data_IF_596705190152
#
_entry.id   IF_596705190152
#
_cell.length_a   1.000
_cell.length_b   1.000
_cell.length_c   1.000
_cell.angle_alpha   90.00
_cell.angle_beta   90.00
_cell.angle_gamma   90.00
#
_symmetry.space_group_name_H-M   'P 1'
#
loop_
_entity.id
_entity.type
_entity.pdbx_description
1 polymer ?
#
# COMPACT_ATOMS: atom_id res chain seq x y z
N UNK A 1 29.34 20.38 5.47
CA UNK A 1 28.02 20.56 4.93
C UNK A 1 27.37 19.34 5.28
N UNK A 2 26.83 18.50 6.31
CA UNK A 2 26.11 17.22 6.46
C UNK A 2 25.36 17.15 4.83
N UNK A 3 25.37 16.29 3.67
CA UNK A 3 24.94 15.93 2.57
C UNK A 3 23.72 15.85 2.96
N UNK A 4 22.52 16.03 2.42
CA UNK A 4 21.34 16.29 2.20
C UNK A 4 20.92 14.99 1.79
N UNK A 5 20.79 13.48 2.26
CA UNK A 5 20.53 12.34 1.68
C UNK A 5 19.12 12.84 2.06
N UNK A 6 19.01 12.34 0.84
CA UNK A 6 17.14 12.21 0.15
C UNK A 6 17.18 11.02 0.74
N UNK A 7 16.38 11.06 1.50
CA UNK A 7 15.49 9.42 2.14
C UNK A 7 14.56 8.83 1.43
N UNK A 8 15.01 7.78 0.07
CA UNK A 8 13.19 7.76 -0.62
C UNK A 8 12.69 6.90 0.36
N UNK A 9 11.12 7.07 -0.55
CA UNK A 9 9.77 6.65 0.34
C UNK A 9 10.14 5.27 0.32
N UNK A 10 9.70 4.10 0.90
CA UNK A 10 9.54 3.10 1.19
C UNK A 10 8.13 2.23 1.12
N UNK A 11 7.70 1.67 0.02
CA UNK A 11 6.21 1.07 0.28
C UNK A 11 6.80 -0.61 -0.03
N UNK A 12 6.07 -1.33 0.55
CA UNK A 12 6.22 -2.34 1.13
C UNK A 12 4.71 -3.13 0.38
N UNK A 13 4.86 -3.73 -0.40
CA UNK A 13 3.92 -4.59 -1.35
C UNK A 13 3.72 -5.56 -1.67
N UNK A 14 2.64 -6.40 -1.68
CA UNK A 14 2.45 -7.81 -1.79
C UNK A 14 1.11 -8.33 -1.18
N UNK A 15 0.85 -9.88 -1.33
CA UNK A 15 -0.65 -10.06 -1.24
C UNK A 15 -1.43 -10.05 0.52
N UNK A 16 -2.34 -10.14 0.15
CA UNK A 16 -2.59 -10.06 1.60
C UNK A 16 -1.83 -11.07 2.51
N UNK A 17 -2.11 -10.85 3.61
CA UNK A 17 -1.53 -11.84 4.47
C UNK A 17 -0.26 -12.50 5.07
N UNK A 18 1.13 -11.82 4.43
CA UNK A 18 2.27 -11.83 3.74
C UNK A 18 2.65 -11.05 5.10
N UNK A 19 2.60 -11.13 6.20
CA UNK A 19 3.73 -10.34 6.90
C UNK A 19 3.67 -8.63 7.05
N UNK A 20 3.33 -8.31 6.04
CA UNK A 20 3.75 -6.78 5.86
C UNK A 20 3.54 -6.29 7.16
N UNK A 21 2.26 -5.48 6.97
CA UNK A 21 1.87 -4.93 8.52
C UNK A 21 2.81 -5.57 9.85
N UNK A 22 3.01 -6.75 10.09
CA UNK A 22 4.04 -6.97 10.83
C UNK A 22 5.48 -6.60 10.78
N UNK A 23 6.19 -6.56 9.26
CA UNK A 23 7.13 -6.50 9.30
C UNK A 23 7.46 -4.76 9.33
N UNK A 24 6.19 -3.78 8.93
CA UNK A 24 6.72 -2.75 8.96
C UNK A 24 6.88 -2.46 10.92
N UNK A 25 5.98 -3.01 11.34
CA UNK A 25 6.13 -2.64 13.23
C UNK A 25 7.41 -2.98 13.52
N UNK A 26 7.77 -3.76 12.96
CA UNK A 26 9.32 -4.45 13.51
C UNK A 26 9.92 -3.20 13.19
N UNK A 27 10.34 -3.00 11.49
CA UNK A 27 10.95 -2.32 11.30
C UNK A 27 10.92 -0.64 11.96
N UNK A 28 9.70 -0.02 12.13
CA UNK A 28 8.92 0.75 13.02
C UNK A 28 9.79 0.84 14.45
N UNK A 29 10.05 -0.04 15.02
CA UNK A 29 10.81 0.11 16.36
C UNK A 29 12.16 0.06 16.11
N UNK A 30 12.68 -0.89 15.71
CA UNK A 30 14.20 -0.91 15.25
C UNK A 30 14.83 0.57 14.18
N UNK A 31 14.85 0.99 13.50
CA UNK A 31 14.63 2.01 12.61
C UNK A 31 14.45 3.39 13.02
N UNK A 32 13.64 3.31 14.10
CA UNK A 32 13.06 4.30 15.47
C UNK A 32 14.64 5.29 16.38
N UNK A 33 15.00 3.68 16.85
CA UNK A 33 16.38 3.55 17.46
C UNK A 33 17.10 4.01 16.52
N UNK A 34 17.76 3.54 15.38
CA UNK A 34 18.85 3.58 14.95
C UNK A 34 18.72 5.02 14.05
N UNK A 35 17.57 5.85 14.16
CA UNK A 35 17.55 7.12 13.19
C UNK A 35 18.02 8.56 14.67
N UNK A 36 17.53 7.96 15.52
CA UNK A 36 17.68 8.89 16.90
C UNK A 36 19.04 9.10 17.15
N UNK A 37 20.32 8.18 16.47
CA UNK A 37 21.52 7.92 16.72
C UNK A 37 21.92 8.40 15.43
N UNK A 38 21.02 9.13 14.42
CA UNK A 38 21.84 9.70 13.07
C UNK A 38 20.76 11.48 12.95
N UNK A 39 21.30 12.20 12.05
CA UNK A 39 20.47 13.20 11.17
C UNK A 39 19.48 13.72 11.16
N UNK A 40 19.14 11.94 10.10
CA UNK A 40 17.85 11.79 9.47
C UNK A 40 16.55 12.10 10.20
N UNK A 41 15.24 12.67 9.62
CA UNK A 41 14.35 12.84 10.12
C UNK A 41 13.87 11.81 10.33
N UNK A 42 12.35 12.07 11.27
CA UNK A 42 11.76 11.09 11.91
C UNK A 42 11.13 10.66 10.66
N UNK A 43 11.15 9.09 11.06
CA UNK A 43 10.36 8.47 10.08
C UNK A 43 8.60 8.92 10.19
N UNK A 44 7.93 8.96 9.13
CA UNK A 44 6.29 8.78 9.13
C UNK A 44 6.01 7.45 8.67
N UNK A 45 5.55 7.04 8.90
CA UNK A 45 4.20 5.83 8.65
C UNK A 45 2.98 5.58 8.55
N UNK A 46 2.64 5.25 7.13
CA UNK A 46 1.06 5.12 6.86
C UNK A 46 0.91 3.87 6.34
N UNK A 47 -0.18 3.49 7.44
CA UNK A 47 -0.89 2.03 7.78
C UNK A 47 -1.97 1.67 6.72
N UNK A 48 -2.27 0.41 6.36
CA UNK A 48 -2.87 0.02 4.93
C UNK A 48 -4.02 0.60 4.80
N UNK A 49 -4.20 1.94 3.98
CA UNK A 49 -5.23 2.57 3.96
C UNK A 49 -6.31 1.98 3.07
N UNK A 50 -6.03 0.42 2.69
CA UNK A 50 -7.43 0.10 1.67
C UNK A 50 -8.21 -0.52 3.12
N UNK A 51 -7.72 -0.97 4.32
CA UNK A 51 -8.65 -0.99 5.35
C UNK A 51 -9.38 0.13 5.86
N UNK A 52 -9.07 1.24 6.25
CA UNK A 52 -9.88 2.07 6.73
C UNK A 52 -10.81 2.68 5.61
N UNK A 53 -10.74 2.54 4.17
CA UNK A 53 -11.45 2.71 3.46
C UNK A 53 -12.60 1.83 3.01
N UNK A 54 -12.43 0.51 3.06
CA UNK A 54 -13.27 -0.71 3.49
C UNK A 54 -13.93 -0.58 4.44
N UNK A 55 -13.85 -0.32 6.26
CA UNK A 55 -14.59 -0.09 6.96
C UNK A 55 -15.55 1.44 6.99
N UNK A 56 -15.02 2.49 6.18
CA UNK A 56 -15.59 3.72 6.34
C UNK A 56 -16.63 3.81 5.13
N UNK A 57 -16.70 2.95 4.35
CA UNK A 57 -17.87 2.83 3.03
C UNK A 57 -18.35 1.37 3.03
N UNK A 58 -18.29 0.61 4.25
CA UNK A 58 -18.92 -0.42 4.67
C UNK A 58 -18.57 -1.21 3.22
N UNK A 59 -17.76 -2.26 2.93
CA UNK A 59 -17.40 -3.00 1.84
C UNK A 59 -16.85 -3.69 2.22
N UNK A 60 -17.52 -5.26 1.65
CA UNK A 60 -17.40 -6.63 1.90
C UNK A 60 -15.82 -7.09 1.13
N UNK A 61 -15.46 -7.89 1.43
CA UNK A 61 -14.76 -8.88 0.10
C UNK A 61 -15.53 -9.54 -0.49
N UNK A 62 -16.40 -10.08 -0.13
CA UNK A 62 -17.94 -10.12 -1.21
C UNK A 62 -18.29 -9.32 -2.53
N UNK A 63 -18.19 -8.01 -1.83
CA UNK A 63 -18.51 -6.77 -3.18
C UNK A 63 -17.86 -6.85 -3.98
N UNK A 64 -16.37 -6.86 -3.86
CA UNK A 64 -15.12 -6.61 -4.21
C UNK A 64 -15.23 -7.86 -5.85
N UNK A 65 -15.44 -9.16 -5.16
CA UNK A 65 -15.36 -10.64 -5.90
C UNK A 65 -16.63 -10.51 -7.23
N UNK A 66 -17.99 -10.03 -6.45
CA UNK A 66 -19.25 -10.56 -7.39
C UNK A 66 -19.72 -9.22 -8.09
N UNK A 67 -19.52 -7.77 -7.96
CA UNK A 67 -19.46 -6.30 -8.67
C UNK A 67 -18.29 -5.78 -8.74
N UNK A 68 -18.10 -5.85 -10.27
CA UNK A 68 -17.27 -5.37 -10.86
C UNK A 68 -16.94 -3.76 -11.40
N UNK A 69 -18.19 -2.91 -11.09
CA UNK A 69 -18.68 -2.22 -10.68
C UNK A 69 -18.29 -1.53 -8.81
N UNK A 70 -18.35 -1.78 -8.17
CA UNK A 70 -17.77 -1.78 -6.61
C UNK A 70 -16.62 -1.46 -6.73
N UNK A 71 -16.38 -3.00 -7.53
CA UNK A 71 -14.92 -2.76 -7.14
C UNK A 71 -14.33 -1.91 -8.02
N UNK A 72 -14.28 -1.66 -8.97
CA UNK A 72 -13.85 -0.13 -9.44
C UNK A 72 -13.91 0.73 -8.90
N UNK A 73 -14.96 0.81 -8.19
CA UNK A 73 -15.33 2.41 -7.15
C UNK A 73 -14.47 2.60 -5.68
N UNK A 74 -14.63 0.89 -5.36
CA UNK A 74 -13.48 0.70 -4.46
C UNK A 74 -12.64 0.81 -4.38
N UNK A 75 -11.34 0.35 -5.72
CA UNK A 75 -10.03 0.84 -6.31
C UNK A 75 -10.28 2.40 -6.45
N UNK A 76 -10.80 3.25 -6.73
CA UNK A 76 -10.63 4.65 -7.10
C UNK A 76 -10.51 5.46 -5.59
N UNK A 77 -10.99 5.43 -4.75
CA UNK A 77 -11.37 5.08 -3.13
C UNK A 77 -10.24 5.38 -2.31
N UNK A 78 -9.73 4.20 -2.61
CA UNK A 78 -8.40 3.68 -2.20
C UNK A 78 -7.17 4.39 -2.63
N UNK A 79 -7.36 5.13 -3.93
CA UNK A 79 -6.05 5.22 -4.61
C UNK A 79 -6.11 6.63 -4.40
N UNK A 80 -6.97 7.08 -4.08
CA UNK A 80 -7.62 8.58 -3.57
C UNK A 80 -7.11 8.76 -1.96
N UNK A 81 -7.25 7.79 -1.34
CA UNK A 81 -6.70 7.91 0.24
C UNK A 81 -5.74 7.47 0.73
N UNK A 82 -5.20 7.40 -0.57
CA UNK A 82 -3.46 6.61 -0.11
C UNK A 82 -3.02 7.76 -1.04
N UNK A 83 -3.73 8.52 -1.92
CA UNK A 83 -2.33 10.16 -2.29
C UNK A 83 -2.32 10.88 -1.04
N UNK A 84 -3.88 11.26 -0.72
CA UNK A 84 -4.21 11.99 0.59
C UNK A 84 -3.43 11.68 1.74
N UNK A 85 -3.00 10.27 1.86
CA UNK A 85 -2.01 9.83 3.25
C UNK A 85 -0.35 9.97 3.35
N UNK A 86 -0.21 10.17 1.54
CA UNK A 86 1.16 10.21 1.64
C UNK A 86 1.09 11.09 1.26
N UNK A 87 0.77 12.64 0.92
CA UNK A 87 0.53 13.88 1.27
C UNK A 87 0.82 14.36 2.50
N UNK A 88 -0.15 13.87 3.28
CA UNK A 88 -0.12 14.33 4.56
C UNK A 88 1.28 13.55 5.50
N UNK A 89 1.85 12.46 5.05
CA UNK A 89 3.01 11.97 5.52
C UNK A 89 3.79 12.96 5.11
N UNK A 90 4.31 13.15 3.98
CA UNK A 90 5.72 14.54 3.50
C UNK A 90 4.89 15.66 3.91
N UNK A 91 4.23 16.19 4.75
CA UNK A 91 4.01 17.31 5.45
C UNK A 91 4.72 17.25 6.57
N UNK A 92 4.41 16.02 7.43
CA UNK A 92 5.30 15.81 8.62
C UNK A 92 6.36 15.10 8.72
N UNK A 93 6.80 14.94 7.55
CA UNK A 93 8.53 14.61 7.50
C UNK A 93 9.11 13.87 6.18
N UNK A 94 10.08 14.41 5.60
CA UNK A 94 10.65 14.37 4.27
C UNK A 94 10.39 13.05 3.52
N UNK A 95 10.17 11.80 4.29
CA UNK A 95 10.12 10.35 3.84
C UNK A 95 8.90 9.48 4.41
N UNK A 96 8.50 8.61 3.99
CA UNK A 96 7.68 7.74 4.77
C UNK A 96 7.98 6.16 4.42
N UNK A 97 7.10 5.80 5.07
CA UNK A 97 7.13 4.17 4.82
C UNK A 97 5.56 3.52 4.77
N UNK A 98 5.36 3.11 4.01
CA UNK A 98 3.63 2.53 3.04
C UNK A 98 3.52 0.94 3.59
N UNK A 99 2.94 0.69 4.13
CA UNK A 99 1.79 -0.57 4.08
C UNK A 99 1.02 -0.23 2.74
N UNK A 100 1.53 -0.92 1.49
CA UNK A 100 0.93 -0.86 0.27
C UNK A 100 1.53 0.20 -0.05
N UNK A 101 0.64 0.65 -1.58
CA UNK A 101 1.07 1.59 -2.53
C UNK A 101 -0.15 2.04 -2.84
N UNK A 102 -0.25 3.15 -4.23
CA UNK A 102 -1.25 3.30 -4.52
C UNK A 102 -1.20 2.54 -6.07
N UNK A 103 -0.19 1.61 -6.29
CA UNK A 103 -0.01 0.35 -7.04
C UNK A 103 -0.70 -0.46 -7.16
N UNK A 104 -1.68 -0.94 -4.99
CA UNK A 104 -2.42 -2.04 -5.02
C UNK A 104 -3.92 -1.76 -6.08
N UNK A 105 -4.15 -0.72 -6.06
CA UNK A 105 -5.62 -0.15 -6.42
C UNK A 105 -5.59 -0.78 -7.97
N UNK A 106 -4.42 -0.45 -9.15
CA UNK A 106 -4.51 -0.89 -10.28
C UNK A 106 -4.21 -2.74 -10.54
N UNK A 107 -3.41 -3.46 -9.41
CA UNK A 107 -3.55 -4.35 -9.55
C UNK A 107 -4.94 -5.65 -9.33
N UNK A 108 -5.67 -4.72 -8.32
CA UNK A 108 -7.22 -5.14 -7.98
C UNK A 108 -8.31 -4.77 -9.08
N UNK A 109 -7.79 -3.45 -9.90
CA UNK A 109 -9.00 -3.24 -10.98
C UNK A 109 -8.37 -4.51 -12.12
N UNK A 110 -7.47 -4.89 -12.70
CA UNK A 110 -6.96 -5.55 -13.35
C UNK A 110 -7.10 -7.31 -12.93
N UNK A 111 -7.49 -7.77 -11.82
CA UNK A 111 -7.82 -8.88 -11.91
C UNK A 111 -8.80 -9.16 -11.44
N UNK A 112 -9.81 -7.74 -11.16
CA UNK A 112 -11.17 -7.74 -10.69
C UNK A 112 -12.15 -6.82 -11.29
N UNK A 113 -12.12 -6.02 -12.41
CA UNK A 113 -12.59 -5.15 -12.59
C UNK A 113 -12.32 -6.12 -14.59
N UNK A 114 -11.21 -5.29 -15.44
CA UNK A 114 -10.80 -5.32 -16.49
C UNK A 114 -9.47 -4.33 -16.69
N UNK A 115 -9.21 -4.73 -17.70
CA UNK A 115 -8.07 -3.82 -18.57
C UNK A 115 -8.80 -2.50 -18.54
N UNK A 116 -9.75 -2.00 -19.01
CA UNK A 116 -10.58 -1.07 -19.15
C UNK A 116 -10.43 0.00 -18.30
N UNK A 117 -10.54 -1.16 -16.72
CA UNK A 117 -10.61 -0.04 -15.00
C UNK A 117 -9.18 0.29 -14.65
N UNK A 118 -7.94 -0.26 -15.48
CA UNK A 118 -6.77 -0.16 -15.30
C UNK A 118 -6.66 1.36 -15.79
N UNK A 119 -6.95 1.64 -16.90
CA UNK A 119 -6.97 2.66 -17.89
C UNK A 119 -7.86 3.95 -16.82
N UNK A 120 -9.12 3.44 -16.46
CA UNK A 120 -9.85 4.56 -15.85
C UNK A 120 -8.54 5.30 -14.77
N UNK A 121 -8.60 4.23 -14.10
CA UNK A 121 -7.51 4.62 -12.95
C UNK A 121 -6.64 5.30 -13.21
N UNK A 122 -5.43 4.93 -14.22
CA UNK A 122 -4.49 5.83 -14.58
C UNK A 122 -4.54 7.50 -14.92
N UNK A 123 -6.03 7.35 -15.28
CA UNK A 123 -6.32 9.16 -15.41
C UNK A 123 -6.39 9.57 -14.55
N UNK A 124 -6.58 9.06 -13.28
CA UNK A 124 -6.88 9.80 -12.07
C UNK A 124 -6.04 10.85 -11.65
N UNK A 125 -5.95 12.26 -11.52
CA UNK A 125 -4.93 13.35 -10.95
C UNK A 125 -4.13 12.06 -9.29
N UNK A 126 -4.77 11.38 -8.78
CA UNK A 126 -4.03 10.75 -7.64
C UNK A 126 -3.37 9.21 -7.81
N UNK A 127 -3.16 8.79 -9.12
CA UNK A 127 -2.23 8.07 -9.35
C UNK A 127 -1.35 9.14 -9.96
N UNK A 128 -1.21 9.78 -10.63
CA UNK A 128 -0.21 10.84 -11.52
C UNK A 128 0.53 10.85 -10.28
N UNK A 129 0.32 11.63 -9.41
CA UNK A 129 0.91 11.95 -8.06
C UNK A 129 1.98 10.80 -7.50
N UNK A 130 0.85 9.49 -6.64
CA UNK A 130 1.33 8.40 -6.90
C UNK A 130 2.94 7.34 -7.26
N UNK A 131 2.24 7.91 -8.89
CA UNK A 131 3.44 7.28 -9.63
C UNK A 131 4.89 8.04 -9.92
N UNK A 132 4.78 9.21 -9.67
CA UNK A 132 5.91 10.26 -9.49
C UNK A 132 6.79 9.42 -8.25
N UNK A 133 5.70 9.94 -7.01
CA UNK A 133 6.37 9.66 -5.80
C UNK A 133 7.67 7.76 -5.70
N UNK A 134 6.56 6.86 -6.63
CA UNK A 134 7.49 5.94 -6.93
C UNK A 134 8.18 5.37 -7.77
N UNK A 135 8.27 6.29 -8.75
CA UNK A 135 9.63 6.28 -9.65
C UNK A 135 11.09 6.67 -8.79
N UNK A 136 11.32 7.31 -7.83
CA UNK A 136 12.08 7.57 -6.89
C UNK A 136 12.28 6.95 -5.82
N UNK A 137 11.50 5.72 -5.13
CA UNK A 137 11.49 5.21 -4.31
C UNK A 137 11.90 4.12 -3.65
N UNK A 138 12.24 3.13 -2.82
CA UNK A 138 12.29 1.86 -2.29
C UNK A 138 10.88 1.11 -2.58
N UNK A 139 10.84 -0.22 -3.57
CA UNK A 139 9.96 -0.62 -3.23
C UNK A 139 9.95 -2.55 -3.18
N UNK A 140 9.45 -2.60 -1.31
CA UNK A 140 10.05 -4.25 -1.50
C UNK A 140 8.58 -4.63 -1.59
N UNK A 141 9.20 -6.02 -2.10
CA UNK A 141 8.25 -6.89 -2.57
C UNK A 141 8.12 -7.95 -2.13
N UNK A 142 6.77 -8.43 -1.05
CA UNK A 142 6.93 -9.36 -0.42
C UNK A 142 5.77 -10.58 -0.78
N UNK A 143 6.64 -11.65 -1.11
CA UNK A 143 6.17 -12.64 -2.48
C UNK A 143 4.72 -13.23 -1.40
N UNK A 144 3.79 -14.39 -2.04
CA UNK A 144 3.14 -15.57 -1.62
C UNK A 144 3.64 -16.40 -1.26
N UNK A 145 3.32 -17.20 -0.34
CA UNK A 145 3.07 -18.61 -0.14
C UNK A 145 4.53 -18.97 0.83
N UNK A 146 4.82 -17.58 1.28
CA UNK A 146 5.91 -17.61 2.62
C UNK A 146 5.18 -18.48 3.78
N UNK A 147 6.25 -19.62 4.60
CA UNK A 147 5.48 -20.62 5.52
C UNK A 147 4.64 -20.16 6.81
N UNK A 148 4.54 -18.34 7.46
CA UNK A 148 3.92 -18.07 8.16
C UNK A 148 3.04 -17.18 8.07
N UNK A 149 2.26 -17.58 6.64
CA UNK A 149 0.52 -17.18 6.38
C UNK A 149 -0.23 -18.28 7.07
N UNK A 150 -0.70 -17.92 7.68
CA UNK A 150 -2.41 -18.65 8.49
C UNK A 150 -3.50 -17.73 8.30
N UNK A 151 -4.33 -18.69 7.50
CA UNK A 151 -5.61 -18.24 7.15
C UNK A 151 -6.34 -17.58 8.47
N UNK A 152 -7.02 -16.60 8.86
CA UNK A 152 -7.85 -16.27 9.67
C UNK A 152 -9.35 -15.95 9.49
N UNK A 153 -9.53 -16.12 8.22
CA UNK A 153 -11.22 -16.34 7.85
C UNK A 153 -11.22 -14.86 7.60
N UNK A 154 -10.76 -13.64 7.54
CA UNK A 154 -11.19 -12.35 7.29
C UNK A 154 -10.25 -12.31 5.84
N UNK A 155 -9.14 -12.82 5.62
CA UNK A 155 -8.25 -12.64 4.26
C UNK A 155 -8.73 -12.94 3.35
N UNK A 156 -8.14 -12.40 1.99
CA UNK A 156 -7.90 -13.43 0.65
C UNK A 156 -7.18 -13.85 0.76
N UNK A 157 -7.01 -15.32 0.89
CA UNK A 157 -5.94 -16.07 0.70
C UNK A 157 -5.88 -16.89 -0.55
N UNK A 158 -4.78 -17.05 -1.46
CA UNK A 158 -4.43 -17.27 -2.76
C UNK A 158 -4.66 -18.47 -2.46
N UNK A 159 -5.66 -18.85 -3.44
CA UNK A 159 -6.61 -20.08 -4.06
C UNK A 159 -5.33 -20.95 -4.37
N UNK A 160 -5.49 -22.34 -3.56
CA UNK A 160 -5.11 -23.74 -3.26
C UNK A 160 -5.24 -24.49 -4.92
N UNK A 161 -4.66 -23.24 -5.92
CA UNK A 161 -5.05 -24.61 -7.25
C UNK A 161 -3.67 -24.83 -7.00
N UNK A 162 -3.55 -26.23 -6.66
CA UNK A 162 -2.68 -27.16 -7.13
C UNK A 162 -2.91 -27.63 -8.68
N UNK A 163 -2.01 -27.20 -9.46
CA UNK A 163 -1.61 -27.77 -10.72
C UNK A 163 0.00 -27.74 -11.13
#
# INVERSE_FOLDING_TARGET
>A
MPQNTNVPNIYIIGPQSTGKTTLIHKIQGDLQLWLRATSIESLSIISEVARTVLAKHNYSAHDIQTSKTKCLELQQLILEAQAVAENEALQNSSWFISDRSGFDPLVYAKRYVSLQGVQDLQQLPAWIDVKVRMENALIVVCEAGTPWLMDDGVRLMPGSHGE
#
